data_IF_806496879906
#
_entry.id   IF_806496879906
#
_cell.length_a   1.000
_cell.length_b   1.000
_cell.length_c   1.000
_cell.angle_alpha   90.00
_cell.angle_beta   90.00
_cell.angle_gamma   90.00
#
_symmetry.space_group_name_H-M   'P 1'
#
loop_
_entity.id
_entity.type
_entity.pdbx_description
1 polymer ?
#
# COMPACT_ATOMS: atom_id res chain seq x y z
N UNK A 1 -20.72 -15.05 0.51
CA UNK A 1 -20.25 -14.50 -0.89
C UNK A 1 -20.83 -13.47 -1.09
N UNK A 2 -20.46 -12.21 -1.33
CA UNK A 2 -21.06 -11.19 -2.23
C UNK A 2 -22.53 -11.04 -2.98
N UNK A 3 -23.62 -11.01 -1.95
CA UNK A 3 -25.20 -10.66 -2.96
C UNK A 3 -24.95 -10.31 -4.37
N UNK A 4 -24.08 -9.00 -4.47
CA UNK A 4 -23.41 -7.89 -5.88
C UNK A 4 -23.25 -8.81 -6.94
N UNK A 5 -23.92 -8.69 -8.12
CA UNK A 5 -23.57 -9.43 -8.87
C UNK A 5 -22.51 -7.84 -9.63
N UNK A 6 -21.12 -8.40 -10.03
CA UNK A 6 -19.91 -8.02 -10.92
C UNK A 6 -20.81 -8.00 -12.14
N UNK A 7 -19.95 -7.21 -12.64
CA UNK A 7 -20.08 -6.96 -14.29
C UNK A 7 -18.70 -7.36 -15.31
N UNK A 8 -19.00 -8.03 -16.66
CA UNK A 8 -17.38 -8.50 -17.00
C UNK A 8 -16.20 -7.80 -17.14
N UNK A 9 -16.48 -6.48 -16.82
CA UNK A 9 -15.65 -5.57 -16.74
C UNK A 9 -14.80 -5.40 -15.55
N UNK A 10 -15.81 -5.51 -14.76
CA UNK A 10 -15.03 -5.53 -13.24
C UNK A 10 -14.50 -6.63 -12.47
N UNK A 11 -14.99 -7.69 -13.44
CA UNK A 11 -14.41 -8.83 -13.18
C UNK A 11 -13.00 -9.16 -13.70
N UNK A 12 -13.28 -8.50 -14.95
CA UNK A 12 -11.86 -8.33 -15.63
C UNK A 12 -10.21 -7.09 -14.70
N UNK A 13 -10.84 -6.40 -14.28
CA UNK A 13 -9.94 -5.51 -13.85
C UNK A 13 -9.59 -6.26 -12.18
N UNK A 14 -10.61 -6.66 -11.25
CA UNK A 14 -10.24 -7.66 -10.59
C UNK A 14 -9.18 -8.72 -10.26
N UNK A 15 -9.51 -9.28 -11.64
CA UNK A 15 -8.60 -10.55 -12.17
C UNK A 15 -7.16 -10.18 -12.71
N UNK A 16 -6.65 -8.77 -12.46
CA UNK A 16 -5.66 -8.34 -12.81
C UNK A 16 -4.66 -8.40 -11.44
N UNK A 17 -5.38 -8.31 -10.44
CA UNK A 17 -4.83 -8.84 -9.08
C UNK A 17 -4.54 -7.14 -8.21
N UNK A 18 -3.39 -7.18 -6.93
CA UNK A 18 -3.10 -6.36 -6.56
C UNK A 18 -1.73 -5.95 -6.80
N UNK A 19 -1.01 -6.64 -7.76
CA UNK A 19 0.53 -6.76 -8.25
C UNK A 19 0.14 -5.80 -9.19
N UNK A 20 -0.95 -5.60 -10.10
CA UNK A 20 -1.04 -4.81 -11.62
C UNK A 20 -0.54 -3.40 -11.09
N UNK A 21 0.46 -2.76 -11.73
CA UNK A 21 0.96 -1.30 -11.99
C UNK A 21 0.25 -0.32 -12.53
N UNK A 22 -0.50 0.72 -12.21
CA UNK A 22 -1.34 1.45 -13.01
C UNK A 22 -0.76 2.57 -13.64
N UNK A 23 -0.14 2.35 -15.09
CA UNK A 23 0.96 3.77 -15.23
C UNK A 23 0.06 5.03 -14.97
N UNK A 24 1.09 6.18 -14.14
CA UNK A 24 0.47 7.03 -13.57
C UNK A 24 0.30 8.35 -15.39
N UNK A 25 -1.27 8.70 -15.09
CA UNK A 25 -1.14 9.54 -16.11
C UNK A 25 -1.07 11.06 -16.07
N UNK A 26 -0.58 10.91 -15.02
CA UNK A 26 -0.17 12.61 -14.92
C UNK A 26 0.98 12.36 -14.10
N UNK A 27 1.84 13.29 -13.98
CA UNK A 27 3.25 12.91 -13.30
C UNK A 27 3.36 14.19 -12.18
N UNK A 28 3.32 13.29 -11.08
CA UNK A 28 3.78 14.80 -9.74
C UNK A 28 4.73 15.60 -9.62
N UNK A 29 4.66 16.97 -10.25
CA UNK A 29 5.38 17.91 -10.74
C UNK A 29 6.31 18.19 -9.26
N UNK A 30 4.96 18.30 -8.08
CA UNK A 30 5.33 18.81 -7.08
C UNK A 30 6.71 18.08 -6.03
N UNK A 31 5.76 16.68 -6.30
CA UNK A 31 6.88 16.36 -5.99
C UNK A 31 8.95 16.22 -5.76
N UNK A 32 8.73 15.73 -8.21
CA UNK A 32 10.02 15.76 -7.78
C UNK A 32 10.92 17.55 -7.14
N UNK A 33 9.89 18.38 -7.54
CA UNK A 33 10.67 19.69 -7.15
C UNK A 33 11.44 19.79 -5.32
N UNK A 34 10.07 19.19 -4.86
CA UNK A 34 10.07 18.47 -3.32
C UNK A 34 11.39 17.78 -2.85
N UNK A 35 11.34 16.97 -3.68
CA UNK A 35 12.64 16.02 -3.75
C UNK A 35 13.89 16.48 -4.61
N UNK A 36 14.13 17.64 -5.63
CA UNK A 36 15.42 18.30 -5.98
C UNK A 36 15.97 19.63 -5.86
N UNK A 37 14.79 20.23 -5.19
CA UNK A 37 14.98 21.70 -4.58
C UNK A 37 16.52 22.19 -3.46
N UNK A 38 15.75 21.20 -2.37
CA UNK A 38 16.78 20.85 -1.24
C UNK A 38 18.54 20.75 -1.37
N UNK A 39 18.65 19.65 -2.74
CA UNK A 39 20.03 19.45 -3.23
C UNK A 39 19.75 20.44 -3.81
N UNK A 40 19.63 21.36 -4.82
CA UNK A 40 20.10 22.37 -5.20
C UNK A 40 20.85 23.81 -5.05
N UNK A 41 20.20 23.38 -3.38
CA UNK A 41 20.30 25.10 -2.17
C UNK A 41 21.85 24.57 -2.15
N UNK A 42 22.16 23.58 -1.87
CA UNK A 42 23.88 23.52 -1.53
C UNK A 42 24.69 23.60 -2.68
N UNK A 43 24.43 23.99 -4.05
CA UNK A 43 25.54 24.02 -5.58
C UNK A 43 25.09 25.67 -4.99
N UNK A 44 26.72 25.87 -6.39
CA UNK A 44 26.71 26.95 -6.52
C UNK A 44 25.58 27.56 -7.85
N UNK A 45 25.26 28.66 -7.39
CA UNK A 45 23.96 29.37 -7.97
C UNK A 45 23.82 29.58 -9.89
N UNK A 46 25.04 29.60 -10.34
CA UNK A 46 24.83 29.25 -12.14
C UNK A 46 24.52 27.60 -12.12
N UNK A 47 25.29 26.69 -11.69
CA UNK A 47 24.81 25.00 -12.05
C UNK A 47 23.37 24.95 -11.12
N UNK A 48 23.08 25.83 -10.09
CA UNK A 48 21.58 24.90 -10.02
C UNK A 48 20.69 25.30 -10.48
N UNK A 49 20.86 27.32 -11.08
CA UNK A 49 20.09 27.33 -12.25
C UNK A 49 19.94 26.90 -13.61
N UNK A 50 20.73 26.27 -14.19
CA UNK A 50 21.55 25.34 -15.24
C UNK A 50 20.10 24.28 -15.09
N UNK A 51 20.68 23.74 -14.11
CA UNK A 51 19.60 22.08 -14.04
C UNK A 51 18.14 22.17 -13.07
N UNK A 52 17.51 24.06 -12.67
CA UNK A 52 16.18 23.99 -12.97
C UNK A 52 15.76 24.43 -14.03
N UNK A 53 16.61 25.00 -14.73
CA UNK A 53 16.30 25.30 -16.64
C UNK A 53 15.79 24.05 -17.33
N UNK A 54 16.73 22.89 -16.89
CA UNK A 54 16.39 21.66 -17.84
C UNK A 54 15.38 20.44 -16.93
N UNK A 55 15.24 20.71 -16.08
CA UNK A 55 14.45 20.47 -15.01
C UNK A 55 13.12 20.71 -15.73
N UNK A 56 12.91 22.14 -15.11
CA UNK A 56 11.67 22.80 -15.95
C UNK A 56 11.44 21.92 -16.90
N UNK A 57 12.14 22.33 -18.25
CA UNK A 57 12.30 21.24 -19.77
C UNK A 57 11.95 20.25 -20.01
N UNK A 58 12.14 19.28 -19.07
CA UNK A 58 11.47 17.92 -19.57
C UNK A 58 10.43 17.84 -18.44
N UNK A 59 9.70 18.65 -17.38
CA UNK A 59 8.56 18.75 -16.94
C UNK A 59 7.48 19.59 -18.06
N UNK A 60 8.20 20.29 -18.83
CA UNK A 60 7.30 20.95 -19.87
C UNK A 60 6.50 20.32 -20.26
N UNK A 61 7.26 19.18 -21.30
CA UNK A 61 6.70 17.83 -22.06
C UNK A 61 6.84 16.64 -22.00
N UNK A 62 6.41 16.00 -20.61
CA UNK A 62 6.41 14.83 -20.62
C UNK A 62 5.94 13.56 -21.21
N UNK A 63 7.00 12.79 -21.78
CA UNK A 63 6.78 11.21 -22.13
C UNK A 63 6.01 10.38 -21.79
N UNK A 64 4.56 10.34 -21.43
CA UNK A 64 4.00 9.60 -20.82
C UNK A 64 3.76 8.51 -21.42
N UNK A 65 3.93 7.08 -20.89
CA UNK A 65 3.24 6.09 -21.40
C UNK A 65 2.27 6.13 -21.36
N UNK A 66 1.74 4.85 -22.48
CA UNK A 66 0.54 5.08 -22.82
C UNK A 66 -0.45 4.26 -21.51
N UNK A 67 -1.59 4.73 -21.41
CA UNK A 67 -2.66 4.11 -19.96
C UNK A 67 -2.61 2.87 -20.30
N UNK A 68 -2.42 1.59 -19.86
CA UNK A 68 -2.36 0.35 -19.32
C UNK A 68 -4.03 0.00 -18.87
N UNK A 69 -4.95 1.15 -18.96
CA UNK A 69 -6.10 0.74 -18.50
C UNK A 69 -6.88 1.72 -18.93
N UNK A 70 -8.11 0.85 -19.56
CA UNK A 70 -9.15 1.36 -20.75
C UNK A 70 -9.65 2.30 -19.61
N UNK A 71 -10.93 3.36 -20.24
CA UNK A 71 -11.83 4.48 -19.69
C UNK A 71 -13.06 3.63 -18.69
N UNK A 72 -13.33 2.86 -19.54
CA UNK A 72 -14.46 1.76 -18.67
C UNK A 72 -13.81 0.67 -17.65
N UNK A 73 -12.36 0.56 -17.80
CA UNK A 73 -12.22 0.05 -16.64
C UNK A 73 -11.82 0.26 -15.29
N UNK A 74 -11.24 2.48 -15.30
CA UNK A 74 -10.90 2.94 -14.11
C UNK A 74 -12.01 3.48 -13.44
N UNK A 75 -13.45 3.60 -14.82
CA UNK A 75 -14.99 3.55 -13.92
C UNK A 75 -15.24 2.22 -13.21
N UNK A 76 -15.11 1.50 -13.68
CA UNK A 76 -15.67 0.12 -12.80
C UNK A 76 -14.80 0.09 -11.78
N UNK A 77 -13.68 0.32 -11.78
CA UNK A 77 -12.77 0.79 -10.40
C UNK A 77 -13.30 1.83 -9.21
N UNK A 78 -13.73 2.86 -9.73
CA UNK A 78 -14.17 3.75 -8.89
C UNK A 78 -15.71 3.68 -8.51
N UNK A 79 -16.79 2.72 -9.72
CA UNK A 79 -17.86 2.09 -9.17
C UNK A 79 -17.72 1.08 -7.85
N UNK A 80 -16.71 -0.13 -7.99
CA UNK A 80 -16.53 -0.61 -6.98
C UNK A 80 -15.95 0.31 -5.48
N UNK A 81 -14.75 1.24 -5.87
CA UNK A 81 -14.74 1.68 -4.41
C UNK A 81 -15.74 2.65 -4.16
N UNK A 82 -16.95 3.37 -4.82
CA UNK A 82 -18.01 4.04 -3.92
C UNK A 82 -19.15 3.28 -3.15
N UNK A 83 -19.15 1.64 -4.02
CA UNK A 83 -20.00 0.67 -3.28
C UNK A 83 -19.57 0.52 -1.93
N UNK A 84 -20.24 0.95 -0.86
CA UNK A 84 -19.99 0.75 0.42
C UNK A 84 -20.59 -0.54 1.27
N UNK A 85 -21.45 -1.29 0.20
CA UNK A 85 -22.04 -2.42 0.55
C UNK A 85 -20.84 -3.60 0.16
N UNK A 86 -20.02 -3.38 -0.17
CA UNK A 86 -19.08 -4.52 -0.47
C UNK A 86 -18.03 -4.23 0.73
N UNK A 87 -17.02 -5.29 0.76
CA UNK A 87 -16.07 -5.51 1.66
C UNK A 87 -14.91 -5.79 0.13
N UNK A 88 -13.73 -5.31 0.02
CA UNK A 88 -12.71 -5.76 -1.16
C UNK A 88 -11.58 -6.10 -0.18
N UNK A 89 -11.06 -7.27 -0.23
CA UNK A 89 -10.01 -7.75 0.85
C UNK A 89 -8.91 -8.69 -0.43
N UNK A 90 -7.69 -8.30 0.20
CA UNK A 90 -6.75 -9.54 -0.65
C UNK A 90 -7.12 -10.64 -0.02
N UNK A 91 -6.69 -11.78 -0.88
CA UNK A 91 -7.04 -13.48 -0.91
C UNK A 91 -5.85 -13.57 0.19
N UNK A 92 -5.63 -14.63 1.06
CA UNK A 92 -4.69 -15.20 1.56
C UNK A 92 -3.49 -15.79 0.81
N UNK A 93 -4.22 -16.48 -0.51
CA UNK A 93 -3.46 -17.44 -1.31
C UNK A 93 -3.87 -16.74 -2.94
N UNK A 94 -2.77 -16.44 -3.55
CA UNK A 94 -2.61 -16.28 -5.04
C UNK A 94 -2.79 -14.86 -4.80
N UNK A 95 -2.66 -13.89 -6.24
CA UNK A 95 -3.11 -12.54 -6.27
C UNK A 95 -3.89 -12.28 -6.84
N UNK A 96 -5.04 -12.89 -5.71
CA UNK A 96 -6.60 -12.70 -6.06
C UNK A 96 -7.23 -11.80 -5.07
N UNK A 97 -8.32 -11.05 -5.29
CA UNK A 97 -8.82 -10.01 -4.52
C UNK A 97 -10.68 -11.49 -4.13
N UNK A 98 -10.71 -10.91 -3.19
CA UNK A 98 -12.09 -11.83 -2.31
C UNK A 98 -13.24 -10.14 -2.22
N UNK A 99 -14.46 -10.48 -2.31
CA UNK A 99 -15.48 -9.31 -2.59
C UNK A 99 -16.64 -10.27 -1.35
N UNK A 100 -16.72 -9.76 -0.66
CA UNK A 100 -17.83 -9.98 0.52
C UNK A 100 -18.95 -9.19 0.85
N UNK A 101 -19.65 -9.22 1.30
CA UNK A 101 -20.91 -8.29 1.72
C UNK A 101 -20.68 -7.90 3.02
N UNK A 102 -20.65 -6.28 3.02
CA UNK A 102 -20.13 -5.56 4.10
C UNK A 102 -20.29 -5.95 5.34
N UNK A 103 -21.86 -6.05 5.42
CA UNK A 103 -23.19 -6.57 6.84
C UNK A 103 -22.41 -7.77 7.60
N UNK A 104 -22.97 -9.01 6.38
CA UNK A 104 -22.39 -10.24 6.30
C UNK A 104 -20.81 -10.06 7.20
N UNK A 105 -19.87 -9.82 7.08
CA UNK A 105 -18.75 -9.74 7.17
C UNK A 105 -18.14 -9.32 8.44
N UNK A 106 -18.80 -7.61 8.65
CA UNK A 106 -18.92 -7.59 10.03
C UNK A 106 -19.23 -7.94 11.33
N UNK A 107 -20.66 -8.60 10.93
CA UNK A 107 -21.24 -9.73 11.44
C UNK A 107 -20.45 -10.74 12.52
N UNK A 108 -19.50 -11.43 11.12
CA UNK A 108 -19.46 -12.67 11.17
C UNK A 108 -17.65 -12.45 11.95
N UNK A 109 -17.47 -10.79 12.09
CA UNK A 109 -16.04 -10.96 12.37
C UNK A 109 -16.82 -10.72 13.85
N UNK A 110 -17.23 -9.41 14.48
CA UNK A 110 -17.90 -10.12 15.35
C UNK A 110 -18.07 -10.98 16.35
N UNK A 111 -18.93 -11.70 15.18
CA UNK A 111 -19.30 -13.29 16.44
C UNK A 111 -17.85 -13.60 16.64
N UNK A 112 -17.11 -14.09 15.76
CA UNK A 112 -15.81 -14.59 15.64
C UNK A 112 -14.92 -13.60 16.99
N UNK A 113 -14.64 -12.57 17.49
CA UNK A 113 -14.45 -11.87 18.47
C UNK A 113 -14.79 -11.90 19.89
N UNK A 114 -16.45 -12.33 19.86
CA UNK A 114 -16.66 -13.04 21.06
C UNK A 114 -16.45 -13.86 21.29
N UNK A 115 -15.52 -15.04 20.68
CA UNK A 115 -15.33 -16.20 21.46
C UNK A 115 -14.22 -16.35 22.10
N UNK A 116 -13.74 -17.48 22.83
CA UNK A 116 -12.77 -17.55 23.82
C UNK A 116 -11.60 -17.54 23.27
N UNK A 117 -11.44 -18.00 22.03
CA UNK A 117 -10.10 -17.52 21.61
C UNK A 117 -9.36 -16.07 21.43
N UNK A 118 -9.98 -15.21 21.40
CA UNK A 118 -9.58 -13.76 21.65
C UNK A 118 -10.04 -13.22 22.56
N UNK A 119 -9.36 -12.16 23.06
CA UNK A 119 -9.03 -11.35 24.11
C UNK A 119 -8.41 -9.96 23.70
N UNK A 120 -9.23 -9.06 24.18
CA UNK A 120 -9.19 -7.02 23.76
C UNK A 120 -8.16 -7.14 25.12
N UNK A 121 -6.87 -6.57 24.15
CA UNK A 121 -5.91 -5.98 24.89
C UNK A 121 -5.99 -4.61 25.08
N UNK A 122 -5.58 -3.83 26.45
CA UNK A 122 -6.18 -2.55 26.92
C UNK A 122 -4.54 -1.93 26.61
N UNK A 123 -3.46 -2.07 26.03
CA UNK A 123 -2.50 -1.83 25.39
C UNK A 123 -1.65 -2.89 24.95
N UNK A 124 -0.58 -2.81 23.76
CA UNK A 124 -0.03 -3.43 22.89
C UNK A 124 1.29 -3.87 23.49
N UNK A 125 1.28 -5.59 24.13
CA UNK A 125 2.90 -5.56 24.63
C UNK A 125 3.57 -5.68 23.90
N UNK A 126 3.92 -6.01 22.52
CA UNK A 126 5.04 -6.03 21.40
C UNK A 126 5.88 -5.40 22.49
N UNK A 127 6.15 -4.10 22.45
CA UNK A 127 7.41 -3.59 23.17
C UNK A 127 7.85 -3.96 24.22
N UNK A 128 6.83 -4.14 24.83
CA UNK A 128 7.54 -5.15 26.59
C UNK A 128 7.87 -6.25 26.33
N UNK A 129 7.65 -7.16 24.96
CA UNK A 129 7.62 -8.34 24.94
C UNK A 129 9.15 -8.57 24.04
N UNK A 130 9.39 -7.81 23.21
CA UNK A 130 11.01 -7.15 22.34
C UNK A 130 11.76 -6.96 23.28
N UNK A 131 11.46 -6.20 24.52
CA UNK A 131 12.48 -5.57 25.29
C UNK A 131 12.78 -6.47 26.23
N UNK A 132 12.28 -7.35 26.78
CA UNK A 132 12.61 -8.78 27.54
C UNK A 132 12.87 -9.74 26.85
N UNK A 133 12.57 -10.30 25.65
CA UNK A 133 13.59 -10.82 24.70
C UNK A 133 14.76 -10.42 24.47
N UNK A 134 14.87 -9.45 24.05
CA UNK A 134 16.33 -8.67 23.67
C UNK A 134 17.54 -8.65 24.86
N UNK A 135 16.74 -8.31 26.02
CA UNK A 135 17.41 -8.59 27.55
C UNK A 135 18.27 -9.61 27.99
N UNK A 136 16.82 -10.81 27.56
CA UNK A 136 17.24 -12.22 27.47
C UNK A 136 18.11 -12.87 26.80
N UNK A 137 18.37 -12.41 25.23
CA UNK A 137 19.14 -12.80 24.51
C UNK A 137 20.74 -12.20 24.54
N UNK A 138 20.47 -10.58 25.19
CA UNK A 138 21.97 -10.57 25.62
C UNK A 138 22.09 -10.74 26.90
N UNK A 139 22.02 -11.28 27.60
CA UNK A 139 22.20 -11.70 28.90
C UNK A 139 22.73 -13.44 28.52
N UNK A 140 22.41 -14.37 27.68
CA UNK A 140 22.73 -15.34 27.05
C UNK A 140 23.92 -15.28 26.58
N UNK A 141 24.01 -14.10 25.94
CA UNK A 141 25.26 -13.40 24.91
C UNK A 141 26.35 -13.57 25.82
N UNK A 142 26.11 -13.00 27.08
CA UNK A 142 27.45 -12.46 28.18
C UNK A 142 27.49 -13.83 28.69
N UNK A 143 26.66 -14.70 28.81
CA UNK A 143 27.28 -15.85 29.42
C UNK A 143 27.68 -16.68 28.38
N UNK A 144 28.03 -16.65 27.15
CA UNK A 144 28.83 -17.56 26.77
C UNK A 144 27.97 -18.67 25.78
N UNK A 145 26.47 -18.97 25.97
CA UNK A 145 25.90 -19.70 25.55
C UNK A 145 25.67 -19.71 23.42
N UNK A 146 26.14 -18.43 23.08
CA UNK A 146 25.68 -18.40 21.77
C UNK A 146 27.48 -17.87 21.00
N UNK A 147 27.63 -18.87 20.67
CA UNK A 147 29.44 -18.01 20.07
C UNK A 147 29.20 -17.74 18.39
N UNK A 148 29.29 -16.70 18.01
CA UNK A 148 29.51 -15.81 17.01
C UNK A 148 30.80 -17.23 16.17
N UNK A 149 30.00 -17.22 15.25
CA UNK A 149 30.79 -18.13 13.84
C UNK A 149 31.34 -17.32 13.48
#
# INVERSE_FOLDING_TARGET
MSARRLTPVEEDVLALGLNFAVVPCVLPKEEFVQRLEPKLYHMANDEASNIRVQITEVLRRPTLPASNLTKNKKDALKNLRADKSIHILKADKGNATVILDRLEYDNKILVLLNTSTYKELKRDPTANIERKICSKLSGFKKAGVFHSY
#
